data_IF_791499150169
#
_entry.id   IF_791499150169
#
_cell.length_a   1.000
_cell.length_b   1.000
_cell.length_c   1.000
_cell.angle_alpha   90.00
_cell.angle_beta   90.00
_cell.angle_gamma   90.00
#
_symmetry.space_group_name_H-M   'P 1'
#
loop_
_entity.id
_entity.type
_entity.pdbx_description
1 polymer ?
#
# COMPACT_ATOMS: atom_id res chain seq x y z
N UNK A 1 -24.69 -2.87 -8.59
CA UNK A 1 -23.80 -2.88 -7.67
C UNK A 1 -23.36 -1.99 -7.11
N UNK A 2 -23.39 -0.65 -7.74
CA UNK A 2 -23.53 0.37 -7.49
C UNK A 2 -24.19 1.47 -7.55
N UNK A 3 -25.41 0.86 -7.72
CA UNK A 3 -26.96 1.41 -6.94
C UNK A 3 -27.00 0.72 -5.50
N UNK A 4 -26.58 0.08 -4.94
CA UNK A 4 -26.91 -0.44 -3.51
C UNK A 4 -25.41 -0.23 -2.64
N UNK A 5 -24.17 0.79 -3.06
CA UNK A 5 -23.16 0.56 -2.71
C UNK A 5 -22.90 2.28 -3.11
N UNK A 6 -22.43 2.62 -1.49
CA UNK A 6 -22.23 4.02 -1.32
C UNK A 6 -20.85 4.36 -2.16
N UNK A 7 -19.59 3.53 -2.30
CA UNK A 7 -18.87 3.21 -2.72
C UNK A 7 -18.13 2.08 -2.91
N UNK A 8 -16.98 2.06 -3.32
CA UNK A 8 -15.83 0.56 -4.18
C UNK A 8 -14.47 0.65 -3.66
N UNK A 9 -13.89 -0.39 -3.00
CA UNK A 9 -12.85 -0.51 -2.88
C UNK A 9 -12.06 -0.43 -3.84
N UNK A 10 -11.32 -0.20 -4.73
CA UNK A 10 -10.05 -0.49 -5.90
C UNK A 10 -8.71 -1.36 -5.23
N UNK A 11 -9.05 -2.26 -4.98
CA UNK A 11 -7.60 -2.75 -4.60
C UNK A 11 -6.55 -2.77 -5.80
N UNK A 12 -6.01 -1.75 -5.47
CA UNK A 12 -4.98 -1.39 -6.35
C UNK A 12 -3.68 -1.61 -6.24
N UNK A 13 -3.18 -2.72 -5.39
CA UNK A 13 -2.09 -3.53 -4.97
C UNK A 13 -2.37 -4.35 -5.44
N UNK A 14 -1.00 -5.58 -5.06
CA UNK A 14 -0.83 -6.62 -5.87
C UNK A 14 -0.82 -6.97 -7.54
N UNK A 15 -0.57 -6.15 -8.14
CA UNK A 15 -0.67 -5.98 -9.75
C UNK A 15 0.32 -7.20 -10.11
N UNK A 16 1.32 -7.22 -9.51
CA UNK A 16 2.23 -8.59 -9.84
C UNK A 16 2.70 -9.45 -8.15
N UNK A 17 3.12 -10.52 -9.00
CA UNK A 17 3.47 -11.23 -7.65
C UNK A 17 3.96 -12.55 -8.06
N UNK A 18 3.99 -13.78 -7.17
CA UNK A 18 4.58 -14.95 -7.69
C UNK A 18 3.78 -15.76 -8.89
N UNK A 19 2.32 -15.19 -8.36
CA UNK A 19 1.34 -15.89 -9.99
C UNK A 19 2.18 -15.64 -11.68
N UNK A 20 2.41 -14.71 -11.85
CA UNK A 20 3.19 -13.77 -13.14
C UNK A 20 4.50 -14.86 -13.29
N UNK A 21 4.85 -15.87 -12.60
CA UNK A 21 6.37 -16.62 -13.05
C UNK A 21 6.37 -17.09 -14.04
N UNK A 22 4.95 -17.76 -15.03
CA UNK A 22 5.00 -18.14 -16.55
C UNK A 22 4.29 -17.03 -17.18
N UNK A 23 4.53 -16.22 -17.36
CA UNK A 23 4.17 -15.04 -17.80
C UNK A 23 5.04 -14.92 -19.62
N UNK A 24 4.42 -14.98 -20.71
CA UNK A 24 4.90 -15.48 -21.67
C UNK A 24 5.88 -14.00 -22.06
N UNK A 25 5.98 -12.75 -21.18
CA UNK A 25 6.94 -11.47 -21.65
C UNK A 25 8.28 -11.96 -21.01
N UNK A 26 8.02 -12.90 -20.06
CA UNK A 26 9.36 -13.47 -19.66
C UNK A 26 9.81 -12.95 -18.09
N UNK A 27 10.57 -13.55 -17.52
CA UNK A 27 11.06 -13.09 -16.12
C UNK A 27 11.67 -12.10 -16.07
N UNK A 28 10.44 -10.93 -15.84
CA UNK A 28 11.04 -9.28 -15.19
C UNK A 28 10.32 -9.19 -14.27
N UNK A 29 10.74 -8.40 -13.13
CA UNK A 29 10.11 -8.14 -11.85
C UNK A 29 9.54 -7.01 -11.99
N UNK A 30 8.21 -6.74 -11.69
CA UNK A 30 7.44 -5.71 -11.85
C UNK A 30 6.94 -5.09 -10.57
N UNK A 31 6.44 -4.09 -9.94
CA UNK A 31 6.28 -3.59 -9.26
C UNK A 31 5.13 -3.93 -8.41
N UNK A 32 4.29 -4.19 -7.86
CA UNK A 32 2.90 -4.85 -7.21
C UNK A 32 1.89 -3.06 -7.34
N UNK A 33 2.20 -2.24 -7.15
CA UNK A 33 2.07 -1.19 -6.58
C UNK A 33 1.80 -0.07 -7.76
N UNK A 34 2.41 -0.39 -8.97
CA UNK A 34 2.44 0.25 -10.30
C UNK A 34 1.17 1.52 -10.53
N UNK A 35 1.94 3.06 -10.34
CA UNK A 35 0.30 3.88 -10.49
C UNK A 35 0.41 3.99 -11.79
N UNK A 36 0.95 3.93 -12.68
CA UNK A 36 0.55 3.38 -14.44
C UNK A 36 -0.56 2.87 -14.66
N UNK A 37 -0.58 1.43 -14.22
CA UNK A 37 -1.31 0.75 -14.31
C UNK A 37 -2.58 0.57 -13.21
N UNK A 38 -2.48 1.14 -12.75
CA UNK A 38 -3.52 1.92 -11.47
C UNK A 38 -4.38 2.83 -12.53
N UNK A 39 -3.68 3.28 -12.96
CA UNK A 39 -4.43 4.51 -13.79
C UNK A 39 -5.38 3.61 -14.95
N UNK A 40 -4.40 2.84 -15.87
CA UNK A 40 -4.83 1.92 -17.28
C UNK A 40 -6.19 1.32 -16.38
N UNK A 41 -6.22 0.22 -14.96
CA UNK A 41 -7.33 -0.29 -14.87
C UNK A 41 -8.80 0.53 -14.18
N UNK A 42 -7.95 2.08 -13.45
CA UNK A 42 -9.67 2.88 -13.22
C UNK A 42 -9.86 3.51 -14.88
N UNK A 43 -9.10 3.64 -15.98
CA UNK A 43 -9.86 3.82 -17.19
C UNK A 43 -11.00 3.02 -17.35
N UNK A 44 -11.26 1.65 -17.29
CA UNK A 44 -12.01 0.97 -17.04
C UNK A 44 -13.28 1.25 -16.61
N UNK A 45 -13.12 1.86 -15.26
CA UNK A 45 -14.28 1.72 -14.54
C UNK A 45 -15.19 3.17 -15.06
N UNK A 46 -14.28 3.89 -15.98
CA UNK A 46 -15.00 5.28 -15.99
C UNK A 46 -15.58 5.26 -17.71
N UNK A 47 -14.55 3.98 -18.11
CA UNK A 47 -15.82 3.79 -19.90
C UNK A 47 -16.81 2.48 -19.92
N UNK A 48 -17.03 2.75 -18.14
CA UNK A 48 -18.13 2.00 -17.91
C UNK A 48 -19.05 2.96 -16.70
N UNK A 49 -18.90 3.81 -16.87
CA UNK A 49 -19.72 5.42 -16.03
C UNK A 49 -19.87 4.91 -14.41
N UNK A 50 -18.74 4.39 -14.23
CA UNK A 50 -18.64 4.48 -13.03
C UNK A 50 -18.12 5.78 -12.39
N UNK A 51 -19.24 6.47 -11.09
CA UNK A 51 -18.60 7.64 -10.84
C UNK A 51 -17.00 7.83 -10.00
N UNK A 52 -16.10 8.74 -10.55
CA UNK A 52 -15.04 8.34 -9.71
C UNK A 52 -14.64 8.87 -8.31
N UNK A 53 -16.00 9.60 -8.05
CA UNK A 53 -16.22 9.90 -6.67
C UNK A 53 -16.86 9.07 -5.92
N UNK A 54 -17.17 7.75 -6.23
CA UNK A 54 -17.46 6.79 -5.91
C UNK A 54 -16.32 5.37 -5.49
N UNK A 55 -15.21 5.81 -5.85
CA UNK A 55 -14.36 4.87 -6.00
C UNK A 55 -13.28 5.24 -5.01
N UNK A 56 -12.61 4.17 -3.70
CA UNK A 56 -12.02 4.87 -3.25
C UNK A 56 -10.73 4.12 -3.67
N UNK A 57 -9.17 4.71 -3.39
CA UNK A 57 -8.16 3.99 -3.95
C UNK A 57 -7.45 3.07 -2.82
N UNK A 58 -7.42 1.86 -3.36
CA UNK A 58 -6.30 1.02 -2.17
C UNK A 58 -5.01 1.14 -2.36
N UNK A 59 -4.32 0.90 -1.04
CA UNK A 59 -3.11 1.08 -1.21
C UNK A 59 -2.40 0.31 0.11
N UNK A 60 -1.09 -0.06 -0.46
CA UNK A 60 -0.78 -1.33 0.62
C UNK A 60 0.68 -1.09 1.63
N UNK A 61 0.51 -1.02 2.96
CA UNK A 61 1.55 -1.12 3.82
C UNK A 61 2.01 -2.31 3.65
N UNK A 62 2.83 -2.40 2.85
CA UNK A 62 3.53 -3.72 2.68
C UNK A 62 4.39 -4.14 0.97
N UNK A 63 5.19 -4.47 0.62
CA UNK A 63 5.86 -4.63 -0.48
C UNK A 63 5.81 -6.29 -0.78
N UNK A 64 6.18 -6.32 -2.25
CA UNK A 64 6.32 -7.58 -2.70
C UNK A 64 7.83 -8.17 -2.73
N UNK A 65 8.20 -9.16 -2.46
CA UNK A 65 9.67 -9.60 -2.34
C UNK A 65 9.98 -10.10 -3.84
N UNK A 66 10.98 -10.73 -4.33
CA UNK A 66 11.44 -11.60 -4.89
C UNK A 66 13.19 -11.60 -5.15
N UNK A 67 13.22 -13.07 -5.04
CA UNK A 67 14.71 -13.22 -5.21
C UNK A 67 15.54 -13.70 -6.02
N UNK A 68 16.37 -12.74 -6.72
CA UNK A 68 16.82 -12.76 -8.55
C UNK A 68 17.87 -13.83 -8.68
N UNK A 69 18.32 -14.75 -7.88
CA UNK A 69 19.73 -15.23 -8.28
C UNK A 69 19.28 -16.31 -8.91
N UNK A 70 18.05 -17.01 -9.18
CA UNK A 70 18.19 -18.42 -10.03
C UNK A 70 16.41 -18.24 -10.52
N UNK A 71 16.17 -18.92 -11.73
CA UNK A 71 14.98 -19.40 -11.97
C UNK A 71 13.77 -19.95 -10.99
N UNK A 72 14.73 -20.27 -9.24
CA UNK A 72 14.00 -20.39 -8.06
C UNK A 72 13.23 -18.88 -7.77
N UNK A 73 12.56 -19.28 -7.99
CA UNK A 73 11.19 -18.01 -7.79
C UNK A 73 11.17 -18.02 -6.47
N UNK A 74 11.80 -17.54 -5.38
CA UNK A 74 10.95 -17.29 -3.67
C UNK A 74 10.93 -15.88 -3.70
N UNK A 75 9.25 -16.00 -3.56
CA UNK A 75 8.16 -14.48 -3.61
C UNK A 75 8.04 -14.30 -2.37
N UNK A 76 7.96 -13.49 -1.70
CA UNK A 76 7.62 -12.94 -0.57
C UNK A 76 6.28 -11.65 -0.26
N UNK A 77 6.23 -11.40 0.76
CA UNK A 77 5.65 -10.28 1.24
C UNK A 77 6.60 -9.71 2.86
N UNK A 78 6.64 -8.25 2.47
CA UNK A 78 7.32 -7.91 3.73
C UNK A 78 6.52 -6.45 4.16
N UNK A 79 5.95 -6.50 5.22
CA UNK A 79 5.25 -5.57 6.06
C UNK A 79 5.97 -3.99 6.08
N UNK A 80 5.49 -3.28 6.00
CA UNK A 80 5.92 -1.94 5.80
C UNK A 80 6.68 -1.65 7.26
N UNK A 81 6.88 -1.96 8.49
CA UNK A 81 7.67 -1.68 9.37
C UNK A 81 9.11 -2.65 9.44
N UNK A 82 8.89 -3.99 8.45
CA UNK A 82 9.84 -4.78 7.69
C UNK A 82 11.02 -3.73 7.11
N UNK A 83 10.12 -3.32 6.48
CA UNK A 83 10.81 -2.24 5.52
C UNK A 83 11.78 -1.11 5.95
N UNK A 84 11.29 -0.81 6.83
CA UNK A 84 11.46 0.01 7.72
C UNK A 84 13.13 -0.40 8.62
N UNK A 85 12.51 -1.36 8.65
CA UNK A 85 13.89 -1.98 9.54
C UNK A 85 15.22 -2.30 8.38
N UNK A 86 14.85 -2.63 7.23
CA UNK A 86 16.31 -2.77 6.15
C UNK A 86 16.74 -1.82 6.05
N UNK A 87 15.53 -0.67 5.77
CA UNK A 87 16.07 0.68 5.58
C UNK A 87 16.96 1.27 6.62
N UNK A 88 16.45 1.40 7.80
CA UNK A 88 17.62 1.67 8.84
C UNK A 88 18.82 0.90 9.12
N UNK A 89 18.53 -0.20 9.14
CA UNK A 89 19.58 -1.67 9.71
C UNK A 89 20.71 -2.01 8.62
N UNK A 90 20.12 -1.60 7.11
CA UNK A 90 21.16 -2.06 6.04
C UNK A 90 21.55 -0.77 5.04
N UNK A 91 20.51 0.36 4.86
CA UNK A 91 20.93 1.38 4.16
C UNK A 91 21.02 1.05 2.89
N UNK A 92 19.96 0.48 2.69
CA UNK A 92 20.36 -0.10 0.87
C UNK A 92 20.25 1.30 0.06
N UNK A 93 20.35 1.34 -0.82
CA UNK A 93 20.04 1.99 -2.13
C UNK A 93 18.73 1.81 -2.77
N UNK A 94 17.45 3.04 -2.18
CA UNK A 94 16.44 3.51 -2.58
C UNK A 94 16.16 3.70 -4.19
N UNK A 95 15.63 3.59 -4.82
CA UNK A 95 15.48 3.76 -6.41
C UNK A 95 14.00 3.93 -6.19
N UNK A 96 14.05 4.97 -6.71
CA UNK A 96 12.03 5.83 -6.69
C UNK A 96 12.22 5.85 -8.27
N UNK A 97 10.77 5.18 -9.06
CA UNK A 97 10.41 5.26 -10.40
C UNK A 97 9.30 6.35 -10.56
N UNK A 98 9.39 7.64 -10.81
CA UNK A 98 8.86 8.62 -10.52
C UNK A 98 7.71 8.43 -11.49
N UNK A 99 7.67 7.60 -12.58
CA UNK A 99 6.77 7.49 -13.59
C UNK A 99 5.83 6.27 -12.74
N UNK A 100 5.84 5.36 -12.50
CA UNK A 100 5.21 4.22 -11.14
C UNK A 100 4.77 4.91 -10.32
N UNK A 101 5.36 6.06 -9.44
CA UNK A 101 5.00 6.52 -7.92
C UNK A 101 5.51 4.99 -7.01
N UNK A 102 6.61 4.65 -7.15
CA UNK A 102 6.89 3.17 -6.53
C UNK A 102 8.82 3.34 -6.14
N UNK A 103 8.93 2.75 -5.32
CA UNK A 103 10.28 2.79 -4.43
C UNK A 103 10.90 1.35 -4.48
N UNK A 104 11.51 0.98 -5.33
CA UNK A 104 12.31 -0.51 -4.58
C UNK A 104 13.54 -0.31 -4.42
N UNK A 105 14.00 -1.46 -3.76
CA UNK A 105 15.17 -1.88 -3.44
C UNK A 105 16.24 -2.69 -3.63
N UNK A 106 17.31 -3.19 -3.05
CA UNK A 106 17.81 -4.48 -3.03
C UNK A 106 18.84 -4.60 -1.91
N UNK A 107 18.34 -5.60 -1.39
CA UNK A 107 19.37 -6.07 0.04
C UNK A 107 19.87 -7.35 -0.16
N UNK A 108 20.71 -7.91 0.88
CA UNK A 108 21.22 -8.94 0.50
C UNK A 108 21.97 -9.69 -1.09
N UNK A 109 22.26 -8.83 -1.72
CA UNK A 109 22.64 -9.38 -2.59
C UNK A 109 22.08 -9.79 -4.13
N UNK A 110 20.68 -10.45 -3.34
CA UNK A 110 19.73 -10.69 -4.64
C UNK A 110 18.51 -10.64 -4.43
N UNK A 111 17.75 -10.32 -2.92
CA UNK A 111 16.75 -9.79 -3.01
C UNK A 111 16.27 -8.58 -3.00
N UNK A 112 15.34 -8.07 -4.00
CA UNK A 112 14.25 -7.12 -4.38
C UNK A 112 13.23 -6.86 -3.74
N UNK A 113 12.67 -5.57 -3.38
CA UNK A 113 11.46 -5.61 -3.09
C UNK A 113 11.43 -3.67 -3.11
N UNK A 114 9.78 -4.02 -3.82
CA UNK A 114 9.04 -2.56 -3.81
C UNK A 114 8.36 -2.06 -3.01
N UNK A 115 8.00 -1.14 -2.51
CA UNK A 115 6.95 -0.45 -1.58
C UNK A 115 6.49 1.17 -1.57
N UNK A 116 5.79 1.47 -1.00
CA UNK A 116 4.95 2.99 -0.87
C UNK A 116 5.84 3.75 0.24
N UNK A 117 6.57 4.79 0.34
CA UNK A 117 6.38 5.56 1.16
C UNK A 117 6.15 6.87 1.49
N UNK A 118 6.12 7.89 1.99
CA UNK A 118 5.54 9.42 2.26
C UNK A 118 5.40 9.71 0.58
N UNK A 119 6.36 9.99 -0.09
CA UNK A 119 6.59 10.46 -1.17
C UNK A 119 5.78 9.73 -2.48
N UNK A 120 5.56 8.64 -2.43
CA UNK A 120 4.78 8.15 -3.67
C UNK A 120 3.62 7.84 -2.63
N UNK A 121 3.03 7.51 -1.77
CA UNK A 121 1.66 8.06 -1.30
C UNK A 121 1.40 9.24 -1.63
N UNK A 122 2.00 10.56 -1.72
CA UNK A 122 1.41 11.89 -2.02
C UNK A 122 1.28 11.88 -3.48
N UNK A 123 2.09 11.16 -4.37
CA UNK A 123 1.83 11.37 -5.59
C UNK A 123 0.62 10.10 -5.85
N UNK A 124 0.07 9.24 -5.18
CA UNK A 124 -0.79 8.89 -5.18
C UNK A 124 -2.43 9.22 -5.20
N UNK A 125 -2.01 9.98 -3.82
CA UNK A 125 -2.87 10.86 -3.12
C UNK A 125 -3.03 12.28 -4.55
N UNK A 126 -1.86 12.62 -5.06
CA UNK A 126 -2.31 13.84 -5.78
C UNK A 126 -3.00 13.16 -7.15
N UNK A 127 -3.30 12.47 -7.61
CA UNK A 127 -3.72 11.66 -8.85
C UNK A 127 -4.94 11.60 -8.28
N UNK A 128 -5.31 10.70 -7.14
CA UNK A 128 -6.57 10.97 -6.59
C UNK A 128 -7.27 11.73 -6.55
N UNK A 129 -6.95 12.70 -6.24
CA UNK A 129 -7.30 13.86 -5.79
C UNK A 129 -7.74 14.74 -7.51
N UNK A 130 -7.31 14.51 -7.99
CA UNK A 130 -7.47 15.32 -9.31
C UNK A 130 -8.57 14.63 -10.39
N UNK A 131 -8.23 12.89 -9.93
CA UNK A 131 -9.41 12.73 -10.76
C UNK A 131 -10.86 12.45 -10.26
N UNK A 132 -10.47 13.31 -8.73
CA UNK A 132 -11.89 13.04 -8.15
C UNK A 132 -12.39 12.14 -7.08
N UNK A 133 -11.36 11.27 -7.14
CA UNK A 133 -11.95 9.83 -6.31
C UNK A 133 -12.40 9.58 -5.11
N UNK A 134 -13.11 9.17 -4.48
CA UNK A 134 -13.84 9.52 -3.04
C UNK A 134 -13.15 9.20 -2.05
N UNK A 135 -11.77 8.47 -2.36
CA UNK A 135 -10.99 8.72 -0.72
C UNK A 135 -9.75 7.53 -1.29
N UNK A 136 -8.94 7.40 -0.74
CA UNK A 136 -8.16 6.39 -0.12
C UNK A 136 -8.52 4.90 0.87
N UNK A 137 -7.83 4.10 0.90
CA UNK A 137 -8.30 2.61 1.67
C UNK A 137 -6.53 1.81 2.18
N UNK A 138 -6.68 1.82 3.13
CA UNK A 138 -5.41 0.47 3.35
C UNK A 138 -5.28 -0.71 3.76
N UNK A 139 -3.69 -1.42 3.26
CA UNK A 139 -4.29 -2.50 3.25
C UNK A 139 -2.60 -3.02 4.09
N UNK A 140 -2.51 -3.09 5.47
CA UNK A 140 -3.55 -2.62 6.53
C UNK A 140 -2.65 -2.20 7.75
N UNK A 141 -3.42 -1.37 8.75
CA UNK A 141 -2.87 -1.04 9.54
C UNK A 141 -2.17 -1.79 10.84
N UNK A 142 -2.22 -3.36 10.69
CA UNK A 142 -0.89 -3.62 11.24
C UNK A 142 0.19 -3.68 11.21
N UNK A 143 0.37 -3.46 9.60
CA UNK A 143 1.51 -3.63 8.79
C UNK A 143 2.54 -2.02 8.86
N UNK A 144 1.81 -1.42 9.53
CA UNK A 144 2.38 -0.02 9.87
C UNK A 144 3.47 -0.16 11.02
N UNK A 145 4.54 0.80 11.18
CA UNK A 145 5.26 1.08 12.73
C UNK A 145 4.86 1.36 13.30
N UNK A 146 5.17 1.32 14.75
CA UNK A 146 5.22 1.58 15.98
C UNK A 146 4.50 3.26 15.88
N UNK A 147 5.58 3.88 15.41
CA UNK A 147 5.20 5.13 14.72
C UNK A 147 4.05 5.64 13.53
N UNK A 148 3.31 5.02 13.16
CA UNK A 148 2.35 5.22 12.46
C UNK A 148 3.12 6.04 11.02
N UNK A 149 4.20 5.45 10.94
CA UNK A 149 4.72 6.53 9.75
C UNK A 149 4.46 6.19 8.18
N UNK A 150 3.73 4.94 8.02
CA UNK A 150 3.30 4.95 6.71
C UNK A 150 1.91 5.48 6.69
N UNK A 151 1.04 5.84 7.80
CA UNK A 151 0.08 6.11 7.95
C UNK A 151 -0.07 7.81 8.50
N UNK A 152 1.38 8.38 9.30
CA UNK A 152 1.78 9.51 8.73
C UNK A 152 2.17 10.03 7.34
N UNK A 153 2.59 9.41 6.58
CA UNK A 153 3.09 9.75 5.54
C UNK A 153 2.27 9.40 4.33
N UNK A 154 1.03 8.87 4.71
CA UNK A 154 -0.45 9.37 4.00
C UNK A 154 -1.04 10.71 4.11
N UNK A 155 -1.43 10.41 5.35
CA UNK A 155 -2.10 11.53 6.23
C UNK A 155 -1.32 12.94 5.45
N UNK A 156 -0.19 13.21 5.74
CA UNK A 156 0.55 14.69 5.66
C UNK A 156 0.81 14.73 6.92
N UNK A 157 -0.19 14.38 8.13
CA UNK A 157 -0.20 15.12 9.41
C UNK A 157 0.27 13.95 10.36
N UNK A 158 0.64 14.23 11.45
CA UNK A 158 0.69 13.39 12.60
C UNK A 158 -0.35 12.27 13.22
N UNK A 159 -0.74 11.53 13.50
CA UNK A 159 -1.24 10.87 14.18
C UNK A 159 -1.43 10.25 15.80
N UNK A 160 -0.02 10.39 16.25
CA UNK A 160 0.63 9.91 17.47
C UNK A 160 1.55 8.80 16.96
N UNK A 161 2.01 7.82 18.24
CA UNK A 161 2.17 6.63 18.17
C UNK A 161 1.44 5.40 18.82
N UNK A 162 1.20 4.42 18.69
CA UNK A 162 1.11 3.23 19.51
C UNK A 162 0.81 3.37 20.59
N UNK A 163 1.54 3.97 21.79
CA UNK A 163 1.87 3.79 23.33
C UNK A 163 0.11 5.09 23.40
N UNK A 164 0.02 6.69 22.44
CA UNK A 164 -0.56 7.45 22.42
C UNK A 164 -2.17 7.20 22.25
N UNK A 165 -2.32 6.28 21.35
CA UNK A 165 -3.68 5.35 20.41
C UNK A 165 -4.30 4.62 21.11
N UNK A 166 -3.31 3.52 22.02
CA UNK A 166 -3.65 2.99 22.69
C UNK A 166 -3.80 2.84 24.23
N UNK A 167 -3.37 4.07 24.68
CA UNK A 167 -3.93 4.29 25.77
C UNK A 167 -5.26 4.17 26.42
N UNK A 168 -5.82 3.36 27.21
CA UNK A 168 -7.24 3.29 27.09
C UNK A 168 -7.39 4.39 28.10
N UNK A 169 -8.32 5.35 27.62
CA UNK A 169 -9.14 5.68 28.70
C UNK A 169 -9.62 4.77 29.52
N UNK A 170 -9.42 5.24 31.20
CA UNK A 170 -10.05 4.00 32.10
C UNK A 170 -11.08 3.98 31.51
N UNK A 171 -12.09 3.53 30.92
CA UNK A 171 -13.48 3.33 31.12
C UNK A 171 -13.99 2.35 32.74
N UNK A 172 -14.88 2.68 33.19
CA UNK A 172 -15.48 2.35 34.12
C UNK A 172 -16.46 1.94 33.48
N UNK A 173 -16.42 0.53 33.36
CA UNK A 173 -17.80 0.28 32.48
C UNK A 173 -17.52 -1.42 32.21
N UNK A 174 -17.65 -2.07 33.30
CA UNK A 174 -17.42 -3.70 33.27
C UNK A 174 -19.06 -4.54 33.28
N UNK A 175 -20.16 -3.35 33.14
CA UNK A 175 -21.98 -4.08 33.13
C UNK A 175 -22.32 -3.95 32.14
N UNK A 176 -22.06 -3.57 31.20
CA UNK A 176 -22.71 -3.69 29.65
C UNK A 176 -22.02 -4.04 28.51
N UNK A 177 -22.13 -5.42 27.41
CA UNK A 177 -21.39 -5.94 26.99
C UNK A 177 -21.06 -5.44 25.52
N UNK A 178 -21.26 -3.46 25.44
CA UNK A 178 -21.04 -3.26 24.68
C UNK A 178 -19.78 -2.09 24.48
N UNK A 179 -18.98 -2.27 23.44
CA UNK A 179 -17.72 -0.93 23.46
C UNK A 179 -18.40 0.24 23.31
N UNK A 180 -18.01 1.65 24.30
CA UNK A 180 -18.87 2.69 23.78
C UNK A 180 -18.01 3.42 22.88
N UNK A 181 -16.53 2.74 22.12
CA UNK A 181 -16.31 3.16 20.99
C UNK A 181 -16.56 2.61 20.23
N UNK A 182 -17.36 2.91 19.27
CA UNK A 182 -17.56 2.37 17.99
C UNK A 182 -19.14 3.02 17.29
#
# INVERSE_FOLDING_TARGET
MLEYADWVNLMSYDLYGVWDQDNPIGSIVLAHINLTEIKQSAELLWRNDVPPGKVVLGLGFYGRSFQLKDRSYNAGTLAYFEIQDILTTKKPKVIHDKEAAVNYLFFKGDQWVDFDDKETFKQKNNWANDVGLGGVMIWSVGQDDNQFSALEGLLGHSVGDYESMMARLVIPDTEHWASSSG
#
